data_IF_876286803245
#
_entry.id   IF_876286803245
#
_cell.length_a   1.000
_cell.length_b   1.000
_cell.length_c   1.000
_cell.angle_alpha   90.00
_cell.angle_beta   90.00
_cell.angle_gamma   90.00
#
_symmetry.space_group_name_H-M   'P 1'
#
loop_
_entity.id
_entity.type
_entity.pdbx_description
1 polymer ?
#
# COMPACT_ATOMS: atom_id res chain seq x y z
N UNK A 1 11.26 -6.84 11.09
CA UNK A 1 12.24 -5.88 11.40
C UNK A 1 11.75 -4.44 12.04
N UNK A 2 12.66 -4.34 13.00
CA UNK A 2 11.72 -2.74 13.76
C UNK A 2 12.70 -1.82 12.72
N UNK A 3 11.87 -0.78 13.18
CA UNK A 3 12.71 0.54 12.95
C UNK A 3 12.67 1.38 13.81
N UNK A 4 13.72 2.20 14.31
CA UNK A 4 13.72 2.74 15.86
C UNK A 4 12.48 3.94 15.92
N UNK A 5 12.43 4.67 14.87
CA UNK A 5 11.41 6.13 14.48
C UNK A 5 10.16 5.81 13.22
N UNK A 6 9.03 6.08 13.66
CA UNK A 6 8.48 6.31 12.00
C UNK A 6 9.30 6.30 10.37
N UNK A 7 8.67 5.58 9.90
CA UNK A 7 9.42 6.28 8.44
C UNK A 7 8.73 7.52 7.88
N UNK A 8 9.14 8.20 7.31
CA UNK A 8 8.48 9.64 6.98
C UNK A 8 7.92 9.36 5.29
N UNK A 9 8.94 8.68 4.60
CA UNK A 9 8.90 8.26 3.31
C UNK A 9 9.42 6.32 3.10
N UNK A 10 8.42 5.63 2.79
CA UNK A 10 9.01 4.41 2.40
C UNK A 10 8.74 4.19 0.86
N UNK A 11 9.49 3.51 0.30
CA UNK A 11 9.49 3.45 -0.93
C UNK A 11 10.07 1.84 -0.96
N UNK A 12 8.68 1.07 -2.04
CA UNK A 12 8.55 -0.23 -2.22
C UNK A 12 8.33 -0.86 -3.44
N UNK A 13 9.63 -1.35 -3.78
CA UNK A 13 9.29 -2.27 -5.21
C UNK A 13 8.24 -3.40 -5.23
N UNK A 14 7.48 -3.41 -6.53
CA UNK A 14 6.69 -4.78 -6.82
C UNK A 14 7.41 -4.95 -7.79
N UNK A 15 8.04 -6.16 -7.94
CA UNK A 15 8.66 -7.15 -9.21
C UNK A 15 7.68 -7.08 -9.94
N UNK A 16 7.49 -6.77 -11.10
CA UNK A 16 6.26 -6.64 -12.57
C UNK A 16 6.08 -8.47 -12.27
N UNK A 17 7.18 -9.27 -12.28
CA UNK A 17 7.07 -10.46 -13.10
C UNK A 17 6.53 -11.44 -11.48
N UNK A 18 6.17 -10.93 -10.35
CA UNK A 18 5.26 -11.23 -9.16
C UNK A 18 4.39 -10.53 -8.62
N UNK A 19 3.81 -9.47 -9.40
CA UNK A 19 3.04 -8.24 -8.72
C UNK A 19 1.94 -8.07 -9.79
N UNK A 20 0.82 -8.33 -10.32
CA UNK A 20 0.44 -8.15 -10.98
C UNK A 20 -1.45 -7.30 -10.55
N UNK A 21 -1.71 -7.30 -9.64
CA UNK A 21 -3.09 -6.83 -8.73
C UNK A 21 -2.11 -6.00 -7.82
N UNK A 22 -3.44 -5.34 -7.23
CA UNK A 22 -3.53 -4.36 -5.88
C UNK A 22 -3.92 -5.60 -4.81
N UNK A 23 -4.28 -6.37 -5.18
CA UNK A 23 -4.53 -7.75 -4.33
C UNK A 23 -3.47 -8.44 -3.46
N UNK A 24 -2.64 -8.78 -4.26
CA UNK A 24 -0.76 -8.88 -4.44
C UNK A 24 -0.62 -7.57 -3.66
N UNK A 25 -0.28 -6.53 -4.91
CA UNK A 25 0.17 -5.81 -3.98
C UNK A 25 0.42 -4.72 -3.11
N UNK A 26 -0.43 -4.51 -2.65
CA UNK A 26 -1.21 -4.38 -1.02
C UNK A 26 -0.42 -5.03 -0.33
N UNK A 27 0.41 -5.66 -0.21
CA UNK A 27 1.58 -6.61 1.08
C UNK A 27 2.27 -5.16 1.08
N UNK A 28 2.32 -4.11 0.42
CA UNK A 28 3.28 -3.24 0.91
C UNK A 28 2.61 -1.94 1.73
N UNK A 29 1.08 -2.08 1.70
CA UNK A 29 0.82 -1.63 3.04
C UNK A 29 0.55 -2.03 3.77
N UNK A 30 -0.17 -3.50 3.78
CA UNK A 30 -0.46 -4.00 5.29
C UNK A 30 1.19 -4.73 6.09
N UNK A 31 1.88 -4.66 5.01
CA UNK A 31 3.41 -4.95 5.68
C UNK A 31 4.29 -3.96 6.37
N UNK A 32 3.94 -2.60 5.82
CA UNK A 32 4.86 -1.59 6.63
C UNK A 32 3.78 -0.61 7.21
N UNK A 33 2.62 -0.70 7.26
CA UNK A 33 1.91 0.06 8.07
C UNK A 33 2.17 0.92 9.38
N UNK A 34 2.45 -0.65 10.28
CA UNK A 34 2.98 -0.60 11.77
C UNK A 34 4.18 0.71 11.86
N UNK A 35 4.98 0.24 10.41
CA UNK A 35 6.72 1.32 10.38
C UNK A 35 6.56 2.69 10.29
N UNK A 36 5.09 3.34 9.50
CA UNK A 36 5.35 4.08 8.65
C UNK A 36 4.90 5.03 9.66
N UNK A 37 5.34 6.42 9.40
CA UNK A 37 4.98 7.48 10.03
C UNK A 37 3.58 7.86 10.34
N UNK A 38 3.10 8.82 11.06
CA UNK A 38 1.54 9.41 10.86
C UNK A 38 2.14 10.77 10.05
N UNK A 39 1.03 11.29 8.69
CA UNK A 39 1.27 11.79 8.05
C UNK A 39 2.61 11.79 6.81
N UNK A 40 3.10 10.50 7.13
CA UNK A 40 4.18 9.63 6.45
C UNK A 40 3.36 9.86 4.90
N UNK A 41 4.49 8.91 3.84
CA UNK A 41 4.38 8.56 2.36
C UNK A 41 4.71 7.25 2.25
N UNK A 42 3.64 6.54 1.89
CA UNK A 42 4.24 5.45 1.02
C UNK A 42 4.27 5.09 -0.46
N UNK A 43 5.52 5.15 -1.04
CA UNK A 43 5.20 5.20 -2.39
C UNK A 43 5.31 3.59 -2.72
N UNK A 44 4.98 2.86 -4.13
CA UNK A 44 4.54 1.59 -4.24
C UNK A 44 4.51 1.88 -5.65
N UNK A 45 6.29 1.31 -5.85
CA UNK A 45 6.89 1.14 -7.87
C UNK A 45 5.74 -0.18 -7.40
N UNK A 46 5.49 -0.20 -8.75
CA UNK A 46 3.99 -1.21 -9.38
C UNK A 46 4.04 -1.05 -11.01
N UNK A 47 5.26 -1.03 -11.47
CA UNK A 47 5.40 -1.57 -12.74
C UNK A 47 4.13 -2.78 -14.24
N UNK A 48 3.91 -3.66 -12.90
CA UNK A 48 3.74 -4.84 -13.08
C UNK A 48 1.88 -4.46 -13.07
N UNK A 49 1.24 -3.72 -12.20
CA UNK A 49 -0.30 -3.63 -11.58
C UNK A 49 -1.16 -3.43 -13.03
N UNK A 50 -1.64 -4.45 -12.92
CA UNK A 50 -2.71 -4.01 -14.38
C UNK A 50 -4.68 -4.33 -14.41
N UNK A 51 -4.22 -5.10 -12.48
CA UNK A 51 -5.75 -5.47 -11.90
C UNK A 51 -5.73 -5.21 -10.39
N UNK A 52 -6.76 -5.54 -10.33
CA UNK A 52 -7.23 -5.28 -8.68
C UNK A 52 -7.66 -7.02 -7.86
N UNK A 53 -8.38 -7.21 -8.28
CA UNK A 53 -8.74 -8.85 -7.47
C UNK A 53 -8.22 -10.28 -8.40
N UNK A 54 -7.86 -11.07 -7.34
CA UNK A 54 -7.51 -12.62 -7.33
C UNK A 54 -8.08 -12.92 -8.89
N UNK A 55 -9.45 -12.53 -8.46
CA UNK A 55 -10.44 -13.00 -9.84
C UNK A 55 -11.42 -11.79 -9.93
N UNK A 56 -12.56 -12.09 -10.97
CA UNK A 56 -12.92 -10.81 -11.69
C UNK A 56 -14.49 -10.44 -10.26
N UNK A 57 -14.51 -11.54 -9.43
CA UNK A 57 -15.59 -10.76 -8.60
C UNK A 57 -15.21 -9.98 -7.48
N UNK A 58 -13.51 -10.33 -6.68
CA UNK A 58 -12.73 -9.51 -6.08
C UNK A 58 -12.26 -8.04 -6.85
N UNK A 59 -11.86 -8.34 -8.14
CA UNK A 59 -11.58 -7.13 -8.94
C UNK A 59 -12.71 -5.51 -8.96
N UNK A 60 -13.98 -6.38 -9.31
CA UNK A 60 -15.20 -5.90 -9.50
C UNK A 60 -15.73 -5.06 -8.15
N UNK A 61 -15.34 -5.70 -7.19
CA UNK A 61 -15.53 -5.45 -5.42
C UNK A 61 -14.60 -4.05 -4.87
N UNK A 62 -13.27 -4.22 -5.49
CA UNK A 62 -12.52 -3.22 -5.28
C UNK A 62 -12.37 -2.36 -5.90
N UNK A 63 -12.89 -2.22 -7.14
CA UNK A 63 -13.19 -0.99 -8.03
C UNK A 63 -14.36 -0.06 -7.64
N UNK A 64 -15.22 -0.72 -7.54
CA UNK A 64 -16.56 -0.92 -6.87
C UNK A 64 -16.35 0.04 -5.51
N UNK A 65 -16.17 -0.09 -4.46
CA UNK A 65 -15.54 0.29 -2.98
C UNK A 65 -14.47 0.89 -2.70
N UNK A 66 -13.45 0.51 -3.48
CA UNK A 66 -12.49 1.03 -3.42
C UNK A 66 -11.46 0.82 -1.55
N UNK A 67 -10.22 1.79 -1.39
CA UNK A 67 -9.26 1.31 -0.69
C UNK A 67 -9.46 2.10 0.86
N UNK A 68 -11.13 2.84 1.35
CA UNK A 68 -11.19 3.81 2.02
C UNK A 68 -11.34 3.57 3.48
N UNK A 69 -10.40 2.28 3.76
CA UNK A 69 -9.93 2.31 5.48
C UNK A 69 -11.51 1.82 5.97
N UNK A 70 -11.03 0.91 7.53
CA UNK A 70 -11.92 0.08 8.06
C UNK A 70 -13.33 0.88 8.48
N UNK A 71 -13.08 2.08 8.41
CA UNK A 71 -14.24 2.80 9.14
C UNK A 71 -15.82 2.75 8.28
N UNK A 72 -14.96 3.07 6.78
CA UNK A 72 -15.84 3.27 6.16
C UNK A 72 -16.23 2.18 5.25
N UNK A 73 -16.25 0.96 5.24
CA UNK A 73 -16.00 -0.19 4.83
C UNK A 73 -16.79 -0.73 5.83
N UNK A 74 -16.76 -0.80 7.17
CA UNK A 74 -17.74 -0.99 8.35
C UNK A 74 -18.70 -0.70 8.13
N UNK A 75 -19.03 1.06 7.79
CA UNK A 75 -20.27 1.65 7.12
C UNK A 75 -21.17 0.92 6.47
N UNK A 76 -19.87 0.59 5.70
CA UNK A 76 -21.00 -0.04 4.22
C UNK A 76 -21.49 -1.53 4.33
N UNK A 77 -21.22 -1.80 5.19
CA UNK A 77 -21.47 -3.18 5.60
C UNK A 77 -23.53 -3.24 6.44
N UNK A 78 -23.24 -1.77 6.91
CA UNK A 78 -24.78 -1.18 7.11
C UNK A 78 -25.83 -1.42 6.40
N UNK A 79 -25.20 -1.03 5.17
CA UNK A 79 -26.57 -0.27 3.65
C UNK A 79 -26.72 -1.37 3.27
N UNK A 80 -28.20 -1.80 2.69
CA UNK A 80 -28.86 -3.18 2.22
C UNK A 80 -28.06 -2.39 0.96
N UNK A 81 -27.82 -1.92 0.33
CA UNK A 81 -27.40 -2.07 -0.87
C UNK A 81 -26.12 -2.68 -0.85
N UNK A 82 -25.06 -3.23 0.04
CA UNK A 82 -23.91 -3.26 -0.33
C UNK A 82 -23.99 -5.05 -0.05
N UNK A 83 -24.82 -5.58 0.00
CA UNK A 83 -24.80 -6.88 0.04
C UNK A 83 -23.89 -7.87 -0.20
N UNK A 84 -23.36 -7.67 -1.18
CA UNK A 84 -22.11 -8.11 -2.52
C UNK A 84 -20.81 -7.81 -1.80
N UNK A 85 -20.84 -6.93 -1.06
CA UNK A 85 -19.82 -6.75 0.14
C UNK A 85 -20.16 -7.66 0.92
N UNK A 86 -20.90 -7.79 2.03
CA UNK A 86 -21.31 -8.57 2.83
C UNK A 86 -20.65 -10.45 2.40
N UNK A 87 -21.57 -10.43 0.95
CA UNK A 87 -21.12 -11.65 0.88
C UNK A 87 -19.70 -11.91 0.25
N UNK A 88 -19.17 -11.35 0.36
CA UNK A 88 -17.54 -11.49 0.04
C UNK A 88 -16.26 -11.20 0.82
N UNK A 89 -16.48 -11.39 1.94
CA UNK A 89 -15.70 -11.44 3.53
C UNK A 89 -14.16 -11.13 3.04
N UNK A 90 -13.78 -12.14 2.24
CA UNK A 90 -12.43 -11.77 1.67
C UNK A 90 -12.28 -10.64 0.86
N UNK A 91 -12.78 -10.22 0.19
CA UNK A 91 -13.06 -8.64 -0.53
C UNK A 91 -12.62 -7.55 0.77
N UNK A 92 -13.66 -7.89 1.54
CA UNK A 92 -13.64 -7.01 2.49
C UNK A 92 -12.84 -6.54 3.77
N UNK A 93 -12.53 -8.26 3.79
CA UNK A 93 -11.45 -7.83 5.10
C UNK A 93 -9.86 -6.90 4.42
N UNK A 94 -9.94 -7.46 3.10
CA UNK A 94 -8.55 -6.77 2.02
C UNK A 94 -9.13 -5.35 1.76
N UNK A 95 -10.24 -5.10 1.66
CA UNK A 95 -10.43 -3.27 1.62
C UNK A 95 -9.88 -2.82 2.97
N UNK A 96 -10.13 -3.61 3.79
CA UNK A 96 -9.70 -3.07 5.82
C UNK A 96 -8.29 -3.09 5.80
N UNK A 97 -7.86 -4.16 5.29
CA UNK A 97 -6.45 -4.05 6.22
C UNK A 97 -5.17 -3.88 4.50
N UNK A 98 -5.65 -3.19 3.63
CA UNK A 98 -5.02 -2.52 2.69
C UNK A 98 -5.13 -1.03 2.17
N UNK A 99 -5.37 -0.60 3.61
CA UNK A 99 -5.58 0.82 3.62
C UNK A 99 -4.51 1.45 4.84
N UNK A 100 -3.96 2.55 5.04
CA UNK A 100 -3.51 3.31 5.55
C UNK A 100 -4.60 3.88 6.53
N UNK A 101 -6.08 4.08 6.56
CA UNK A 101 -6.84 4.50 7.80
C UNK A 101 -6.85 5.94 7.59
N UNK A 102 -6.17 6.65 6.97
CA UNK A 102 -5.59 7.58 6.62
C UNK A 102 -4.44 8.39 7.54
N UNK A 103 -4.00 7.66 8.08
CA UNK A 103 -2.25 7.62 8.82
C UNK A 103 -1.43 8.25 7.95
N UNK A 104 -1.33 7.68 7.26
CA UNK A 104 -0.05 8.20 5.92
C UNK A 104 -0.28 8.24 4.08
N UNK A 105 -0.05 8.56 3.48
CA UNK A 105 -0.64 8.73 2.34
C UNK A 105 0.06 7.45 1.50
N UNK A 106 -0.77 7.11 0.34
CA UNK A 106 -0.13 5.87 -0.24
C UNK A 106 -0.27 6.47 -1.82
N UNK A 107 0.58 6.39 -2.65
CA UNK A 107 0.69 6.64 -3.73
C UNK A 107 1.45 5.59 -4.90
N UNK A 108 0.62 5.09 -5.72
CA UNK A 108 0.83 4.09 -6.60
C UNK A 108 1.45 4.50 -7.73
N UNK A 109 2.88 3.82 -8.24
CA UNK A 109 3.49 4.25 -9.35
C UNK A 109 3.24 3.15 -10.21
N UNK A 110 2.40 3.42 -11.51
CA UNK A 110 1.94 2.57 -12.36
C UNK A 110 1.95 3.61 -13.37
N UNK A 111 2.00 2.50 -14.51
CA UNK A 111 1.78 2.22 -16.14
C UNK A 111 1.02 3.61 -16.33
N UNK A 112 0.84 4.38 -17.02
CA UNK A 112 0.15 5.62 -17.68
C UNK A 112 -1.68 5.44 -17.83
N UNK A 113 -1.63 4.23 -18.45
CA UNK A 113 -3.29 3.44 -18.63
C UNK A 113 -4.11 3.16 -17.34
N UNK A 114 -3.30 3.28 -15.90
CA UNK A 114 -3.79 2.62 -14.93
C UNK A 114 -3.92 3.86 -13.98
N UNK A 115 -3.02 5.15 -13.88
CA UNK A 115 -3.58 5.72 -13.13
C UNK A 115 -4.92 6.46 -12.63
N UNK A 116 -5.95 6.62 -13.58
CA UNK A 116 -7.25 6.83 -13.47
C UNK A 116 -7.88 5.63 -12.29
N UNK A 117 -7.45 4.48 -12.65
CA UNK A 117 -7.83 3.55 -12.07
C UNK A 117 -7.66 3.23 -10.88
N UNK A 118 -6.35 3.41 -10.26
CA UNK A 118 -6.10 3.65 -9.30
C UNK A 118 -6.66 4.82 -8.64
N UNK A 119 -6.80 6.19 -8.89
CA UNK A 119 -7.59 6.73 -8.27
C UNK A 119 -8.79 6.74 -8.09
N UNK A 120 -8.90 5.78 -8.77
CA UNK A 120 -11.00 5.64 -8.46
C UNK A 120 -10.76 4.40 -7.48
N UNK A 121 -9.91 3.98 -7.01
CA UNK A 121 -9.85 2.76 -5.84
C UNK A 121 -9.13 3.96 -4.63
N UNK A 122 -9.27 4.80 -4.75
CA UNK A 122 -8.78 6.03 -3.77
C UNK A 122 -7.59 6.09 -2.90
N UNK A 123 -6.60 6.06 -4.51
CA UNK A 123 -5.30 5.57 -3.71
C UNK A 123 -4.47 6.89 -4.67
N UNK A 124 -3.33 7.86 -4.33
CA UNK A 124 -3.09 8.65 -5.23
C UNK A 124 -2.22 7.41 -6.28
N UNK A 125 -1.68 8.62 -7.31
CA UNK A 125 -0.79 7.91 -8.50
C UNK A 125 0.30 8.68 -8.87
N UNK A 126 1.16 7.80 -9.56
CA UNK A 126 2.59 8.35 -10.16
C UNK A 126 2.49 7.68 -11.34
N UNK A 127 3.46 8.69 -12.10
CA UNK A 127 4.31 7.91 -12.95
C UNK A 127 5.12 7.02 -12.82
N UNK A 128 4.99 5.64 -13.14
CA UNK A 128 6.51 4.88 -13.18
C UNK A 128 7.23 5.06 -13.73
N UNK A 129 7.58 5.72 -14.65
CA UNK A 129 8.99 5.59 -15.55
C UNK A 129 9.46 6.75 -14.79
N UNK A 130 8.87 7.85 -14.46
CA UNK A 130 9.23 9.05 -13.62
C UNK A 130 9.52 8.73 -12.03
N UNK A 131 9.07 7.70 -11.77
CA UNK A 131 9.13 7.38 -10.25
C UNK A 131 10.57 6.63 -10.05
N UNK A 132 10.61 5.44 -11.56
CA UNK A 132 11.56 4.96 -11.39
C UNK A 132 13.04 5.20 -12.10
N UNK A 133 13.22 6.59 -12.39
CA UNK A 133 14.47 7.54 -12.99
C UNK A 133 14.87 7.90 -11.29
N UNK A 134 13.64 8.22 -10.35
CA UNK A 134 14.21 8.80 -9.49
C UNK A 134 14.53 7.97 -8.10
N UNK A 135 13.66 7.06 -8.11
CA UNK A 135 14.06 6.10 -6.98
C UNK A 135 14.13 3.98 -8.07
N UNK A 136 15.42 4.03 -8.38
CA UNK A 136 16.09 2.80 -9.06
C UNK A 136 16.17 1.51 -8.24
N UNK A 137 15.31 0.82 -8.12
CA UNK A 137 16.02 -0.10 -7.79
C UNK A 137 16.56 -1.39 -8.00
N UNK A 138 17.57 -0.96 -8.86
CA UNK A 138 19.22 -1.49 -9.48
C UNK A 138 19.54 -0.67 -8.15
N UNK A 139 19.78 0.51 -7.77
CA UNK A 139 20.58 1.35 -7.18
C UNK A 139 20.68 1.65 -5.50
N UNK A 140 19.13 1.72 -5.42
CA UNK A 140 19.01 1.45 -4.26
C UNK A 140 18.58 -0.01 -3.54
N UNK A 141 19.51 0.52 -2.15
CA UNK A 141 20.10 -0.57 -1.08
C UNK A 141 18.93 -0.91 -0.10
N UNK A 142 18.30 -1.52 0.36
CA UNK A 142 17.34 -2.07 1.45
C UNK A 142 17.56 -1.08 2.61
N UNK A 143 16.61 -0.43 3.30
CA UNK A 143 16.70 0.31 4.34
C UNK A 143 16.78 1.62 4.24
N UNK A 144 17.32 2.34 4.91
CA UNK A 144 17.54 3.89 4.76
C UNK A 144 18.86 4.24 3.44
N UNK A 145 18.17 4.97 2.55
CA UNK A 145 18.92 6.18 1.71
C UNK A 145 18.74 7.46 1.54
N UNK A 146 20.10 8.30 1.64
CA UNK A 146 19.79 9.67 1.50
C UNK A 146 20.03 9.80 -0.15
N UNK A 147 19.24 10.61 -0.97
CA UNK A 147 18.94 10.81 -2.25
C UNK A 147 20.02 12.09 -2.64
N UNK A 148 20.71 12.42 -4.13
CA UNK A 148 21.54 13.18 -4.31
C UNK A 148 20.82 14.33 -3.85
N UNK A 149 19.62 15.02 -3.91
CA UNK A 149 18.95 16.14 -3.31
C UNK A 149 18.76 16.09 -1.72
N UNK A 150 19.20 15.24 -0.91
CA UNK A 150 18.86 14.99 0.43
C UNK A 150 17.69 14.62 0.90
N UNK A 151 16.88 14.15 0.28
CA UNK A 151 15.38 13.23 0.77
C UNK A 151 16.01 11.92 0.97
N UNK A 152 15.90 12.00 2.56
CA UNK A 152 15.80 10.26 2.69
C UNK A 152 14.44 9.50 2.47
N UNK A 153 14.76 8.53 2.38
CA UNK A 153 13.81 7.44 1.99
C UNK A 153 14.10 5.95 2.77
N UNK A 154 13.41 5.19 2.76
CA UNK A 154 13.45 3.70 3.21
C UNK A 154 13.11 2.88 1.98
N UNK A 155 13.94 2.04 1.66
CA UNK A 155 13.57 1.31 0.17
C UNK A 155 13.41 -0.02 1.15
N UNK A 156 12.44 -0.57 0.32
CA UNK A 156 11.94 -2.19 0.52
C UNK A 156 12.18 -3.07 -0.63
N UNK A 157 13.50 -4.27 -1.22
CA UNK A 157 13.11 -4.08 -2.41
C UNK A 157 11.94 -5.37 -3.05
N UNK A 158 11.12 -5.78 -1.71
CA UNK A 158 10.09 -6.94 -1.87
C UNK A 158 9.52 -6.90 -0.94
N UNK A 159 8.24 -6.53 -0.72
CA UNK A 159 7.89 -6.56 1.08
C UNK A 159 7.08 -8.06 1.21
N UNK A 160 6.99 -8.95 0.13
CA UNK A 160 6.95 -10.45 0.75
C UNK A 160 7.99 -10.98 1.91
N UNK A 161 9.19 -9.99 1.86
CA UNK A 161 10.20 -10.85 2.66
C UNK A 161 10.09 -10.33 4.13
N UNK A 162 9.47 -9.70 4.32
CA UNK A 162 9.46 -8.59 5.76
C UNK A 162 7.59 -8.58 6.25
N UNK A 163 8.13 -8.01 7.49
CA UNK A 163 7.01 -7.26 8.24
C UNK A 163 7.37 -5.94 8.97
N UNK A 164 7.35 -4.88 9.02
CA UNK A 164 8.26 -3.68 9.23
C UNK A 164 7.49 -3.08 10.28
N UNK A 165 7.97 -2.91 11.51
CA UNK A 165 7.32 -2.10 12.72
C UNK A 165 8.16 -1.41 13.30
N UNK A 166 7.41 0.26 13.65
CA UNK A 166 8.09 1.46 14.71
C UNK A 166 8.41 0.81 15.79
N UNK A 167 9.20 0.54 16.53
CA UNK A 167 9.92 0.34 17.68
C UNK A 167 8.67 1.31 19.09
N UNK A 168 8.70 2.31 18.21
CA UNK A 168 8.35 3.56 19.24
C UNK A 168 6.95 3.31 19.63
N UNK A 169 6.13 2.93 18.54
CA UNK A 169 4.54 2.61 18.72
C UNK A 169 4.49 1.32 18.82
N UNK A 170 5.21 0.37 18.92
CA UNK A 170 5.27 -0.61 19.18
C UNK A 170 5.28 -0.81 20.53
N UNK A 171 6.34 -0.37 21.36
CA UNK A 171 6.16 -0.47 22.93
C UNK A 171 5.11 0.74 23.96
N UNK A 172 4.89 1.76 23.08
CA UNK A 172 3.92 2.88 23.04
C UNK A 172 2.26 1.97 23.67
N UNK A 173 2.32 0.74 22.48
CA UNK A 173 0.90 0.16 22.07
C UNK A 173 1.05 -1.05 22.70
N UNK A 174 1.88 -0.85 24.02
CA UNK A 174 2.19 -2.75 24.82
C UNK A 174 2.70 -4.05 23.96
N UNK A 175 3.32 -4.13 22.81
CA UNK A 175 3.63 -4.74 22.39
C UNK A 175 2.96 -5.66 21.30
N UNK A 176 1.62 -5.21 21.11
CA UNK A 176 0.74 -5.49 20.38
C UNK A 176 0.60 -5.08 18.79
N UNK A 177 0.22 -5.94 18.07
CA UNK A 177 -0.07 -5.94 16.50
C UNK A 177 -1.28 -5.35 16.16
N UNK A 178 -1.48 -4.54 15.66
CA UNK A 178 -2.75 -4.17 15.24
C UNK A 178 -3.01 -4.41 14.11
#
# INVERSE_FOLDING_TARGET
DFVEHGIKKCVVYLDPSEFHSTWLGNKAVYRTRMAVADGGELLILAPGVETFGEDEQVDALIRKYGYRGRKAVLELFQKPECEDLRANMGAAAHLIHGSSDGRFTVTYAVQPEMREQIEGVHFRSADINAMLRRYDPATLKYGYNTLPDGEEIFFIPNPALGLWIDRERFDREGGVLA
#
